data_IF_104807886818
#
_entry.id   IF_104807886818
#
_cell.length_a   1.000
_cell.length_b   1.000
_cell.length_c   1.000
_cell.angle_alpha   90.00
_cell.angle_beta   90.00
_cell.angle_gamma   90.00
#
_symmetry.space_group_name_H-M   'P 1'
#
loop_
_entity.id
_entity.type
_entity.pdbx_description
1 polymer ?
#
# COMPACT_ATOMS: atom_id res chain seq x y z
N UNK A 1 -7.46 -5.35 -7.46
CA UNK A 1 -6.77 -3.94 -7.05
C UNK A 1 -7.11 -2.63 -7.57
N UNK A 2 -8.71 -1.88 -8.00
CA UNK A 2 -8.84 -0.91 -8.78
C UNK A 2 -8.58 0.21 -7.44
N UNK A 3 -7.56 1.14 -7.87
CA UNK A 3 -7.42 2.60 -6.70
C UNK A 3 -6.60 2.48 -5.86
N UNK A 4 -5.53 1.76 -5.64
CA UNK A 4 -4.22 2.11 -4.60
C UNK A 4 -3.32 0.62 -4.91
N UNK A 5 -2.26 1.37 -6.35
CA UNK A 5 -1.37 1.17 -6.39
C UNK A 5 -0.01 0.62 -5.90
N UNK A 6 0.53 2.19 -4.59
CA UNK A 6 1.34 1.71 -3.73
C UNK A 6 0.76 0.79 -2.96
N UNK A 7 -0.41 0.06 -2.68
CA UNK A 7 -0.87 -0.58 -1.72
C UNK A 7 -0.80 -2.24 -2.19
N UNK A 8 -1.17 -2.00 -3.66
CA UNK A 8 -1.19 -3.38 -4.18
C UNK A 8 0.15 -3.56 -4.58
N UNK A 9 1.16 -2.78 -4.84
CA UNK A 9 2.53 -2.78 -5.39
C UNK A 9 3.65 -3.67 -3.78
N UNK A 10 3.10 -2.60 -2.26
CA UNK A 10 3.57 -3.35 -1.11
C UNK A 10 3.34 -5.06 -0.90
N UNK A 11 1.79 -5.38 -1.71
CA UNK A 11 1.60 -6.40 -1.24
C UNK A 11 1.85 -7.29 -2.04
N UNK A 12 1.82 -7.00 -3.25
CA UNK A 12 2.20 -8.06 -4.45
C UNK A 12 4.03 -8.26 -4.49
N UNK A 13 4.62 -7.58 -4.10
CA UNK A 13 6.00 -7.01 -3.81
C UNK A 13 6.45 -8.21 -2.47
N UNK A 14 5.94 -7.79 -1.58
CA UNK A 14 5.79 -8.86 -0.33
C UNK A 14 5.80 -10.56 -0.59
N UNK A 15 4.55 -10.49 -1.10
CA UNK A 15 4.55 -12.07 -1.51
C UNK A 15 5.65 -13.03 -2.68
N UNK A 16 5.78 -12.12 -3.42
CA UNK A 16 6.78 -12.02 -4.23
C UNK A 16 7.93 -12.28 -3.35
N UNK A 17 8.36 -11.96 -2.42
CA UNK A 17 9.96 -12.27 -1.55
C UNK A 17 9.24 -13.41 -0.76
N UNK A 18 8.40 -13.27 0.20
CA UNK A 18 8.19 -14.43 0.71
C UNK A 18 7.93 -15.68 0.13
N UNK A 19 7.33 -15.92 -1.53
CA UNK A 19 7.20 -16.80 -2.44
C UNK A 19 8.59 -17.46 -2.70
N UNK A 20 9.79 -16.46 -3.08
CA UNK A 20 11.21 -16.19 -3.21
C UNK A 20 11.72 -16.78 -2.43
N UNK A 21 11.79 -16.82 -0.89
CA UNK A 21 12.37 -17.35 0.13
C UNK A 21 11.92 -18.85 -0.03
N UNK A 22 10.62 -19.11 -0.19
CA UNK A 22 10.22 -20.47 -0.15
C UNK A 22 10.76 -21.37 -0.90
N UNK A 23 11.18 -20.71 -2.35
CA UNK A 23 11.39 -21.62 -3.27
C UNK A 23 13.51 -21.80 -3.12
N UNK A 24 13.23 -20.70 -2.29
CA UNK A 24 15.04 -20.44 -2.21
C UNK A 24 15.57 -21.67 -1.27
N UNK A 25 14.78 -22.35 -0.18
CA UNK A 25 14.83 -22.64 1.43
C UNK A 25 14.60 -24.19 0.24
N UNK A 26 13.49 -24.53 -0.65
CA UNK A 26 13.09 -25.60 -1.01
C UNK A 26 14.26 -26.12 -2.38
N UNK A 27 14.65 -25.43 -2.73
CA UNK A 27 16.18 -26.21 -3.73
C UNK A 27 17.70 -25.52 -3.37
N UNK A 28 17.88 -25.08 -1.91
CA UNK A 28 18.79 -24.59 -1.36
C UNK A 28 19.78 -23.79 -1.72
N UNK A 29 18.95 -22.49 -2.54
CA UNK A 29 19.16 -21.64 -4.20
C UNK A 29 19.46 -20.29 -3.26
N UNK A 30 20.49 -19.89 -2.70
CA UNK A 30 20.71 -18.40 -1.81
C UNK A 30 21.33 -17.85 -2.78
N UNK A 31 21.34 -16.44 -2.69
CA UNK A 31 21.68 -15.35 -3.58
C UNK A 31 23.48 -15.70 -3.28
N UNK A 32 24.01 -15.42 -4.82
CA UNK A 32 25.16 -15.15 -4.89
C UNK A 32 25.57 -13.75 -4.47
N UNK A 33 27.15 -13.80 -4.20
CA UNK A 33 28.08 -12.80 -3.73
C UNK A 33 27.84 -11.48 -4.85
N UNK A 34 27.07 -10.46 -4.04
CA UNK A 34 27.07 -9.23 -4.96
C UNK A 34 25.93 -9.35 -5.92
N UNK A 35 25.21 -10.44 -5.91
CA UNK A 35 23.93 -10.53 -6.56
C UNK A 35 22.49 -9.56 -6.14
N UNK A 36 21.85 -9.09 -7.11
CA UNK A 36 21.29 -7.72 -6.80
C UNK A 36 19.74 -8.64 -6.34
N UNK A 37 18.73 -8.13 -5.34
CA UNK A 37 17.60 -9.07 -4.82
C UNK A 37 16.94 -9.48 -6.27
N UNK A 38 16.98 -8.03 -7.22
CA UNK A 38 15.81 -8.78 -8.40
C UNK A 38 16.45 -9.65 -9.46
N UNK A 39 17.94 -9.82 -9.31
CA UNK A 39 18.51 -10.82 -9.86
C UNK A 39 18.33 -12.55 -9.72
N UNK A 40 18.50 -12.44 -8.08
CA UNK A 40 18.12 -13.34 -7.20
C UNK A 40 17.03 -13.79 -7.61
N UNK A 41 15.83 -13.31 -7.16
CA UNK A 41 14.07 -13.26 -7.40
C UNK A 41 14.30 -13.64 -9.11
N UNK A 42 14.23 -13.25 -10.21
CA UNK A 42 14.67 -13.51 -11.39
C UNK A 42 15.21 -14.73 -11.72
N UNK A 43 16.04 -15.46 -10.91
CA UNK A 43 17.41 -16.73 -11.18
C UNK A 43 16.12 -17.85 -10.72
N UNK A 44 15.50 -17.14 -9.33
CA UNK A 44 14.77 -18.68 -8.22
C UNK A 44 13.71 -19.05 -9.19
N UNK A 45 12.85 -17.91 -9.86
CA UNK A 45 11.61 -18.46 -10.59
C UNK A 45 12.13 -18.92 -12.20
N UNK A 46 13.10 -18.87 -12.71
CA UNK A 46 13.65 -19.19 -13.39
C UNK A 46 13.69 -20.99 -13.55
N UNK A 47 14.02 -21.30 -11.92
CA UNK A 47 14.60 -22.93 -11.95
C UNK A 47 13.25 -23.63 -12.42
N UNK A 48 13.63 -24.94 -13.13
CA UNK A 48 12.91 -25.85 -13.79
C UNK A 48 11.90 -26.20 -13.27
N UNK A 49 10.11 -26.04 -13.45
CA UNK A 49 9.39 -26.70 -12.16
C UNK A 49 8.45 -25.68 -11.65
N UNK A 50 9.62 -24.53 -11.28
CA UNK A 50 8.59 -23.48 -10.51
C UNK A 50 7.59 -22.78 -11.24
N UNK A 51 7.93 -22.61 -11.85
CA UNK A 51 6.73 -21.37 -13.11
C UNK A 51 6.05 -22.77 -14.10
N UNK A 52 6.74 -23.65 -14.24
CA UNK A 52 6.00 -24.52 -15.24
C UNK A 52 4.80 -25.82 -14.53
N UNK A 53 4.98 -26.00 -13.60
CA UNK A 53 4.66 -26.64 -12.59
C UNK A 53 4.88 -28.43 -12.97
N UNK A 54 5.50 -28.40 -13.77
CA UNK A 54 6.42 -29.98 -13.95
C UNK A 54 5.30 -30.61 -14.94
N UNK A 55 6.02 -31.33 -15.79
CA UNK A 55 5.36 -32.46 -16.84
C UNK A 55 4.05 -32.48 -17.51
N UNK A 56 3.51 -31.89 -18.66
CA UNK A 56 2.08 -31.78 -18.88
C UNK A 56 1.53 -30.30 -18.56
N UNK A 57 2.20 -29.31 -18.99
CA UNK A 57 1.54 -27.85 -18.61
C UNK A 57 0.62 -27.76 -20.13
N UNK A 58 -0.78 -27.59 -19.73
CA UNK A 58 -1.49 -27.29 -20.94
C UNK A 58 -1.52 -25.48 -20.80
N UNK A 59 -0.67 -24.77 -19.99
CA UNK A 59 -0.33 -23.59 -19.97
C UNK A 59 1.59 -23.88 -20.03
N UNK A 60 2.00 -22.73 -20.88
CA UNK A 60 3.43 -22.80 -21.43
C UNK A 60 4.11 -22.21 -20.20
N UNK A 61 5.46 -22.02 -20.59
CA UNK A 61 6.48 -21.24 -19.65
C UNK A 61 5.67 -19.68 -19.39
N UNK A 62 4.83 -18.96 -18.19
CA UNK A 62 4.29 -18.04 -18.10
C UNK A 62 5.06 -16.62 -19.01
N UNK A 63 6.39 -16.91 -19.34
CA UNK A 63 6.78 -15.63 -19.92
C UNK A 63 7.26 -14.80 -18.78
N UNK A 64 6.67 -14.69 -17.69
CA UNK A 64 6.79 -13.74 -16.51
C UNK A 64 8.53 -13.52 -15.86
N UNK A 65 8.76 -12.30 -16.06
CA UNK A 65 10.05 -11.98 -15.39
C UNK A 65 9.53 -11.64 -13.97
N UNK A 66 10.13 -12.51 -13.22
CA UNK A 66 9.90 -12.58 -11.49
C UNK A 66 10.75 -11.29 -10.85
N UNK A 67 11.68 -10.98 -11.46
CA UNK A 67 13.00 -10.11 -11.13
C UNK A 67 12.32 -8.73 -11.92
N UNK A 68 11.99 -8.62 -12.85
CA UNK A 68 11.62 -7.48 -13.30
C UNK A 68 10.33 -6.58 -12.90
N UNK A 69 9.35 -7.49 -12.38
CA UNK A 69 8.29 -7.41 -11.76
C UNK A 69 8.87 -6.69 -9.99
N UNK A 70 9.12 -7.53 -9.83
CA UNK A 70 10.15 -6.98 -8.37
C UNK A 70 10.43 -5.82 -8.74
N UNK A 71 11.70 -5.33 -9.33
CA UNK A 71 12.41 -4.44 -9.35
C UNK A 71 11.35 -2.98 -9.87
N UNK A 72 10.24 -3.30 -10.83
CA UNK A 72 9.22 -2.19 -10.95
C UNK A 72 8.14 -1.69 -9.90
N UNK A 73 8.06 -2.96 -9.28
CA UNK A 73 7.33 -2.30 -7.68
C UNK A 73 8.27 -1.54 -6.40
N UNK A 74 9.52 -1.94 -6.43
CA UNK A 74 10.54 -1.73 -5.96
C UNK A 74 10.70 0.04 -5.66
N UNK A 75 10.93 0.04 -7.64
CA UNK A 75 11.25 1.51 -7.71
C UNK A 75 9.88 2.52 -7.62
N UNK A 76 8.63 1.98 -7.70
CA UNK A 76 7.53 2.63 -7.52
C UNK A 76 7.44 3.13 -5.94
N UNK A 77 8.03 2.24 -5.08
CA UNK A 77 8.25 2.54 -3.42
C UNK A 77 8.95 4.15 -3.23
N UNK A 78 9.78 3.79 -4.15
CA UNK A 78 10.85 5.16 -4.23
C UNK A 78 10.48 6.15 -4.92
N UNK A 79 9.35 6.20 -6.03
CA UNK A 79 8.85 7.50 -6.60
C UNK A 79 9.67 7.33 -8.01
N UNK A 80 9.52 5.88 -8.05
CA UNK A 80 10.16 5.91 -9.78
C UNK A 80 9.98 4.86 -10.60
N UNK A 81 9.77 4.19 -11.59
CA UNK A 81 9.28 3.46 -12.80
C UNK A 81 7.88 3.76 -13.37
N UNK A 82 7.98 2.28 -13.64
CA UNK A 82 6.44 2.77 -15.03
C UNK A 82 5.17 2.86 -14.63
N UNK A 83 5.19 2.17 -13.10
CA UNK A 83 3.94 2.13 -11.99
C UNK A 83 3.69 3.73 -11.48
N UNK A 84 5.02 4.57 -12.28
CA UNK A 84 4.54 6.27 -11.22
C UNK A 84 3.50 6.66 -12.41
N UNK A 85 3.13 6.27 -13.87
CA UNK A 85 1.87 6.46 -14.12
C UNK A 85 0.74 5.46 -14.37
N UNK A 86 0.71 4.74 -13.61
CA UNK A 86 -0.30 4.14 -12.87
C UNK A 86 -0.87 4.65 -12.06
N UNK A 87 -0.11 5.12 -10.67
CA UNK A 87 -0.31 6.24 -10.01
C UNK A 87 -1.11 7.28 -10.17
N UNK A 88 -0.68 8.21 -11.01
CA UNK A 88 -1.10 9.30 -11.72
C UNK A 88 -2.65 9.07 -12.14
N UNK A 89 -2.60 7.80 -13.08
CA UNK A 89 -4.02 7.69 -13.52
C UNK A 89 -5.16 7.58 -12.22
N UNK A 90 -4.71 6.78 -11.58
CA UNK A 90 -5.33 6.73 -9.39
C UNK A 90 -5.81 8.19 -9.13
N UNK A 91 -4.76 8.77 -9.02
CA UNK A 91 -4.55 9.83 -8.15
C UNK A 91 -5.70 10.92 -8.96
N UNK A 92 -5.53 11.28 -10.07
CA UNK A 92 -5.78 12.54 -11.00
C UNK A 92 -6.86 11.97 -11.95
N UNK A 93 -6.72 10.71 -12.62
CA UNK A 93 -7.49 10.66 -14.11
C UNK A 93 -8.38 9.47 -13.49
N UNK A 94 -8.93 8.75 -11.78
CA UNK A 94 -9.51 7.56 -11.64
C UNK A 94 -10.64 7.39 -12.42
N UNK A 95 -11.29 8.38 -12.78
CA UNK A 95 -12.89 8.42 -12.97
C UNK A 95 -12.64 8.47 -14.92
N UNK A 96 -11.27 8.36 -15.55
CA UNK A 96 -11.41 8.43 -16.72
C UNK A 96 -11.02 7.06 -17.10
N UNK A 97 -11.15 6.41 -18.80
CA UNK A 97 -10.26 5.61 -19.16
C UNK A 97 -8.50 5.23 -18.76
N UNK A 98 -8.26 4.28 -18.72
CA UNK A 98 -7.02 4.34 -18.06
C UNK A 98 -6.08 4.32 -19.96
N UNK A 99 -4.96 5.01 -19.75
CA UNK A 99 -4.33 4.70 -20.92
C UNK A 99 -3.41 3.77 -21.06
N UNK A 100 -3.12 2.88 -22.59
CA UNK A 100 -2.14 1.63 -22.40
C UNK A 100 -1.24 1.89 -21.65
N UNK A 101 0.06 2.68 -21.34
CA UNK A 101 0.85 3.14 -20.51
C UNK A 101 0.57 2.81 -19.08
N UNK A 102 -0.72 2.91 -18.69
CA UNK A 102 -1.17 3.00 -17.33
C UNK A 102 -1.88 1.21 -16.86
N UNK A 103 -2.45 0.86 -17.46
CA UNK A 103 -3.07 -0.59 -18.63
C UNK A 103 -1.38 -1.19 -18.05
N UNK A 104 -0.60 -1.01 -18.99
CA UNK A 104 0.88 -1.97 -18.71
C UNK A 104 1.27 -1.78 -17.29
N UNK A 105 2.08 -0.59 -16.91
CA UNK A 105 2.34 -1.08 -15.45
C UNK A 105 1.73 -1.65 -14.55
N UNK A 106 0.35 -1.77 -14.40
CA UNK A 106 -0.85 -2.65 -13.45
C UNK A 106 0.26 -4.29 -14.21
N UNK A 107 0.24 -4.71 -15.22
CA UNK A 107 0.96 -6.22 -15.57
C UNK A 107 1.91 -6.30 -14.68
N UNK A 108 2.97 -5.42 -14.08
CA UNK A 108 3.85 -5.90 -13.23
C UNK A 108 3.50 -6.20 -12.01
N UNK A 109 2.20 -5.30 -11.51
CA UNK A 109 1.34 -6.20 -10.05
C UNK A 109 0.90 -7.54 -9.96
N UNK A 110 0.15 -7.57 -11.42
CA UNK A 110 -0.50 -8.63 -11.71
C UNK A 110 0.07 -9.97 -11.83
N UNK A 111 1.40 -10.14 -12.22
CA UNK A 111 2.72 -10.71 -12.83
C UNK A 111 2.87 -11.42 -11.40
N UNK A 112 3.27 -10.62 -10.86
CA UNK A 112 3.58 -10.78 -8.82
C UNK A 112 2.86 -11.64 -8.39
N UNK A 113 1.33 -10.90 -8.23
CA UNK A 113 0.63 -11.61 -7.61
C UNK A 113 0.08 -13.24 -8.38
N UNK A 114 0.25 -13.30 -9.77
CA UNK A 114 -0.27 -14.47 -10.36
C UNK A 114 0.96 -15.81 -10.49
N UNK A 115 2.33 -15.07 -10.43
CA UNK A 115 3.18 -16.06 -10.25
C UNK A 115 2.72 -16.81 -8.32
N UNK A 116 2.52 -16.20 -7.35
CA UNK A 116 2.42 -16.26 -6.08
C UNK A 116 1.30 -16.97 -5.62
N UNK A 117 0.15 -17.21 -6.88
CA UNK A 117 -1.17 -17.87 -6.90
C UNK A 117 -0.96 -18.86 -7.26
N UNK A 118 0.07 -19.09 -8.67
CA UNK A 118 0.42 -20.18 -9.21
C UNK A 118 1.32 -21.18 -8.35
N UNK A 119 2.14 -20.95 -7.55
CA UNK A 119 2.95 -21.14 -5.95
C UNK A 119 1.82 -21.64 -5.24
N UNK A 120 0.79 -21.18 -4.78
CA UNK A 120 -0.30 -21.68 -4.01
C UNK A 120 -0.78 -22.86 -4.32
N UNK A 121 -1.17 -22.81 -6.02
CA UNK A 121 -1.95 -23.79 -5.96
C UNK A 121 -0.90 -25.24 -6.29
N UNK A 122 0.65 -25.14 -6.92
CA UNK A 122 1.43 -26.46 -6.83
C UNK A 122 1.71 -26.88 -5.46
N UNK A 123 1.64 -26.28 -4.56
CA UNK A 123 1.63 -26.52 -3.07
C UNK A 123 0.44 -26.94 -2.65
N UNK A 124 -0.89 -26.76 -2.98
CA UNK A 124 -2.26 -27.70 -2.93
C UNK A 124 -2.16 -28.99 -3.57
N UNK A 125 -1.90 -28.83 -4.67
CA UNK A 125 -1.60 -29.89 -5.48
C UNK A 125 -0.43 -31.29 -5.14
N UNK A 126 1.09 -30.57 -4.43
CA UNK A 126 1.79 -31.44 -4.15
C UNK A 126 1.17 -32.06 -2.90
N UNK A 127 0.55 -31.39 -1.93
CA UNK A 127 0.06 -31.74 -0.78
C UNK A 127 -0.80 -32.56 -0.26
N UNK A 128 -1.68 -32.09 -1.79
CA UNK A 128 -3.41 -33.15 -2.09
C UNK A 128 -2.14 -34.92 -2.23
N UNK A 129 -1.61 -34.73 -3.28
CA UNK A 129 -1.03 -36.28 -4.43
C UNK A 129 -0.09 -36.83 -2.87
N UNK A 130 0.50 -35.72 -1.75
CA UNK A 130 0.98 -36.53 -0.65
C UNK A 130 0.52 -37.10 0.27
N UNK A 131 -1.13 -36.85 0.46
CA UNK A 131 -2.03 -37.29 1.11
C UNK A 131 -3.24 -38.65 -0.02
N UNK A 132 -2.45 -38.99 -0.93
CA UNK A 132 -3.65 -39.83 -1.77
C UNK A 132 -4.73 -39.07 -2.18
N UNK A 133 -5.14 -37.67 -2.19
CA UNK A 133 -5.85 -37.19 -2.68
C UNK A 133 -6.00 -36.67 -3.99
N UNK A 134 -5.94 -37.83 -4.76
CA UNK A 134 -5.32 -37.50 -6.05
C UNK A 134 -6.72 -36.63 -7.34
N UNK A 135 -7.85 -36.85 -7.09
CA UNK A 135 -8.92 -35.62 -7.55
C UNK A 135 -8.38 -34.41 -6.85
N UNK A 136 -8.66 -34.18 -5.48
CA UNK A 136 -8.45 -32.82 -5.16
C UNK A 136 -7.20 -32.13 -5.91
N UNK A 137 -5.56 -32.78 -6.15
CA UNK A 137 -4.86 -32.65 -6.62
C UNK A 137 -4.89 -32.63 -7.99
N UNK A 138 -5.19 -33.27 -9.05
CA UNK A 138 -5.98 -33.01 -10.31
C UNK A 138 -6.82 -31.50 -10.34
N UNK A 139 -8.05 -31.68 -9.68
CA UNK A 139 -8.66 -30.28 -9.38
C UNK A 139 -8.15 -29.12 -9.36
N UNK A 140 -7.14 -29.30 -8.27
CA UNK A 140 -6.35 -27.67 -8.54
C UNK A 140 -5.90 -27.56 -9.19
N UNK A 141 -4.82 -28.41 -9.99
CA UNK A 141 -4.18 -28.69 -11.15
C UNK A 141 -4.79 -28.21 -12.74
N UNK A 142 -6.04 -28.43 -12.73
CA UNK A 142 -6.99 -28.34 -13.75
C UNK A 142 -7.93 -26.67 -13.82
N UNK A 143 -7.91 -26.48 -12.29
CA UNK A 143 -8.21 -24.85 -11.96
C UNK A 143 -7.37 -23.76 -12.93
N UNK A 144 -7.96 -23.45 -13.57
CA UNK A 144 -7.13 -22.34 -14.49
C UNK A 144 -7.00 -21.22 -13.35
N UNK A 145 -5.70 -20.90 -12.83
CA UNK A 145 -5.21 -20.06 -12.41
C UNK A 145 -5.29 -18.74 -12.87
N UNK A 146 -6.67 -17.73 -13.94
CA UNK A 146 -7.30 -16.55 -14.05
C UNK A 146 -6.76 -16.72 -15.61
N UNK A 147 -7.86 -16.60 -16.41
CA UNK A 147 -7.75 -15.05 -18.05
C UNK A 147 -8.14 -14.21 -17.07
N UNK A 148 -6.86 -12.92 -17.81
CA UNK A 148 -7.17 -11.26 -17.30
C UNK A 148 -8.63 -11.03 -17.40
N UNK A 149 -9.11 -10.76 -16.47
CA UNK A 149 -10.60 -9.92 -16.57
C UNK A 149 -10.84 -8.47 -16.47
N UNK A 150 -11.41 -8.63 -17.45
CA UNK A 150 -11.89 -7.15 -18.42
C UNK A 150 -12.69 -6.67 -17.09
N UNK A 151 -12.44 -5.16 -16.54
CA UNK A 151 -13.54 -4.71 -15.84
C UNK A 151 -14.08 -3.48 -16.26
N UNK A 152 -15.06 -2.93 -16.21
CA UNK A 152 -15.68 -2.06 -16.72
C UNK A 152 -15.60 -0.61 -15.90
N UNK A 153 -15.19 0.53 -15.49
CA UNK A 153 -14.81 1.20 -14.67
C UNK A 153 -16.21 1.53 -13.45
N UNK A 154 -17.83 1.40 -14.65
CA UNK A 154 -18.77 1.90 -14.78
C UNK A 154 -19.29 0.60 -13.62
N UNK A 155 -19.42 -0.50 -13.72
CA UNK A 155 -19.51 -1.22 -12.79
C UNK A 155 -18.75 -1.68 -11.30
N UNK A 156 -17.92 -0.63 -11.50
CA UNK A 156 -16.81 -0.64 -9.64
C UNK A 156 -16.90 0.19 -8.95
N UNK A 157 -17.04 1.76 -10.03
CA UNK A 157 -17.68 3.33 -9.41
C UNK A 157 -18.07 3.14 -8.29
N UNK A 158 -18.95 2.51 -7.75
CA UNK A 158 -20.03 2.62 -6.77
C UNK A 158 -18.98 2.44 -5.27
N UNK A 159 -18.05 1.38 -5.18
CA UNK A 159 -17.67 0.75 -4.54
C UNK A 159 -15.90 1.37 -4.72
N UNK A 160 -15.42 2.20 -5.27
CA UNK A 160 -14.24 2.84 -5.19
C UNK A 160 -14.38 4.10 -4.18
N UNK A 161 -15.64 4.26 -4.03
CA UNK A 161 -15.95 5.29 -2.62
C UNK A 161 -15.38 4.92 -1.26
N UNK A 162 -14.50 6.17 -0.15
CA UNK A 162 -14.21 5.53 0.83
C UNK A 162 -14.86 4.88 2.24
N UNK A 163 -14.29 4.38 2.46
CA UNK A 163 -15.34 3.44 3.53
C UNK A 163 -15.10 4.55 4.54
N UNK A 164 -16.31 5.61 4.87
CA UNK A 164 -15.97 5.94 6.36
C UNK A 164 -17.14 5.28 7.64
N UNK A 165 -16.68 5.84 8.81
CA UNK A 165 -17.68 5.05 9.78
C UNK A 165 -18.78 5.66 9.62
N UNK A 166 -19.37 7.09 9.17
CA UNK A 166 -20.93 6.74 8.75
C UNK A 166 -21.51 6.20 7.59
N UNK A 167 -20.69 5.84 6.66
CA UNK A 167 -20.98 4.83 5.83
C UNK A 167 -21.11 3.61 6.23
N UNK A 168 -20.57 2.68 6.94
CA UNK A 168 -20.21 0.84 7.19
C UNK A 168 -21.28 1.21 8.75
N UNK A 169 -21.42 2.23 9.43
CA UNK A 169 -22.75 2.04 10.72
C UNK A 169 -24.08 2.27 9.83
N UNK A 170 -24.17 2.91 8.69
CA UNK A 170 -25.15 2.97 7.75
C UNK A 170 -25.81 1.11 7.58
N UNK A 171 -26.78 1.07 8.31
CA UNK A 171 -27.03 -0.13 8.22
C UNK A 171 -27.63 -0.50 6.29
N UNK A 172 -28.60 0.50 5.58
CA UNK A 172 -28.74 0.46 4.23
C UNK A 172 -27.95 0.78 3.59
N UNK A 173 -26.39 1.39 3.36
CA UNK A 173 -25.26 1.65 2.85
C UNK A 173 -24.21 0.46 3.37
N UNK A 174 -24.38 -0.10 4.10
CA UNK A 174 -23.86 -1.15 4.41
C UNK A 174 -23.90 -2.37 4.11
N UNK A 175 -25.40 -2.84 4.19
CA UNK A 175 -26.09 -3.93 3.40
C UNK A 175 -25.76 -3.26 1.75
N UNK A 176 -25.54 -2.34 0.93
CA UNK A 176 -25.68 -2.18 -0.40
C UNK A 176 -24.51 -3.05 -0.95
N UNK A 177 -23.27 -2.59 -0.24
CA UNK A 177 -22.01 -2.78 -0.23
C UNK A 177 -21.81 -4.59 0.17
N UNK A 178 -22.51 -5.01 0.76
CA UNK A 178 -22.41 -6.06 1.78
C UNK A 178 -23.08 -7.28 0.77
N UNK A 179 -23.94 -7.09 -0.11
CA UNK A 179 -24.73 -7.60 -0.73
C UNK A 179 -24.62 -8.07 -2.07
N UNK A 180 -23.62 -7.10 -2.42
CA UNK A 180 -22.39 -7.80 -3.85
C UNK A 180 -21.18 -9.05 -3.32
N UNK A 181 -20.64 -8.69 -1.75
CA UNK A 181 -19.66 -9.52 -1.78
C UNK A 181 -20.78 -11.09 -1.33
N UNK A 182 -21.73 -10.87 -0.79
CA UNK A 182 -22.55 -12.04 -1.00
C UNK A 182 -22.89 -12.94 -1.71
N UNK A 183 -22.91 -11.84 -3.11
CA UNK A 183 -23.37 -12.26 -4.04
C UNK A 183 -22.38 -13.27 -5.09
N UNK A 184 -21.14 -12.47 -4.77
CA UNK A 184 -19.62 -13.42 -4.83
C UNK A 184 -19.43 -14.55 -4.27
N UNK A 185 -19.89 -15.18 -2.93
CA UNK A 185 -19.22 -15.57 -2.30
C UNK A 185 -20.51 -16.88 -2.43
N UNK A 186 -21.45 -16.77 -2.48
CA UNK A 186 -22.71 -17.56 -2.66
C UNK A 186 -22.29 -18.09 -4.16
N UNK A 187 -21.94 -17.69 -5.18
CA UNK A 187 -21.50 -18.40 -6.29
C UNK A 187 -20.26 -19.09 -5.99
N UNK A 188 -19.40 -18.75 -5.41
CA UNK A 188 -17.85 -19.61 -5.14
C UNK A 188 -18.43 -21.06 -4.17
N UNK A 189 -18.93 -20.66 -3.44
CA UNK A 189 -20.37 -22.29 -2.64
C UNK A 189 -20.83 -22.80 -3.58
N UNK A 190 -21.01 -22.06 -4.70
CA UNK A 190 -22.10 -23.41 -5.37
C UNK A 190 -21.07 -23.79 -6.57
N UNK A 191 -20.45 -22.84 -7.20
CA UNK A 191 -18.79 -23.56 -7.91
C UNK A 191 -17.92 -25.03 -6.89
N UNK A 192 -18.18 -24.81 -5.96
CA UNK A 192 -17.74 -25.20 -4.62
C UNK A 192 -18.72 -27.17 -4.81
N UNK A 193 -19.71 -26.68 -5.26
CA UNK A 193 -20.75 -28.24 -5.28
C UNK A 193 -21.34 -28.51 -6.57
N UNK A 194 -20.57 -28.88 -7.58
CA UNK A 194 -20.39 -29.46 -9.25
C UNK A 194 -21.31 -28.76 -9.94
N UNK A 195 -21.81 -27.07 -9.65
CA UNK A 195 -22.06 -26.46 -10.80
C UNK A 195 -20.88 -26.10 -11.57
N UNK A 196 -21.07 -25.65 -12.96
CA UNK A 196 -20.48 -24.77 -13.48
C UNK A 196 -20.61 -22.96 -13.04
N UNK A 197 -19.74 -22.51 -12.81
CA UNK A 197 -20.10 -21.24 -12.33
C UNK A 197 -20.68 -20.38 -13.81
N UNK A 198 -22.20 -19.81 -13.43
CA UNK A 198 -22.71 -19.43 -14.42
C UNK A 198 -21.94 -17.56 -14.71
N UNK A 199 -21.23 -16.88 -14.26
CA UNK A 199 -20.85 -16.23 -14.46
C UNK A 199 -19.90 -15.77 -15.57
N UNK A 200 -19.96 -15.27 -16.39
CA UNK A 200 -18.91 -14.81 -17.66
C UNK A 200 -17.99 -14.34 -16.97
N UNK A 201 -16.47 -14.25 -17.45
CA UNK A 201 -15.22 -14.09 -16.89
C UNK A 201 -15.19 -12.75 -16.71
N UNK A 202 -16.26 -11.88 -17.16
CA UNK A 202 -16.52 -10.38 -16.98
C UNK A 202 -16.87 -9.86 -15.70
N UNK A 203 -17.78 -10.74 -15.21
CA UNK A 203 -18.60 -10.93 -14.14
C UNK A 203 -18.01 -11.07 -12.61
N UNK A 204 -16.23 -11.64 -12.89
CA UNK A 204 -15.80 -12.20 -11.80
C UNK A 204 -15.24 -10.90 -11.35
N UNK A 205 -14.75 -10.09 -11.95
CA UNK A 205 -13.79 -8.93 -11.60
C UNK A 205 -14.49 -7.90 -10.27
N UNK A 206 -15.67 -7.47 -11.04
CA UNK A 206 -16.63 -6.31 -9.90
C UNK A 206 -16.83 -7.26 -8.74
N UNK A 207 -17.48 -8.43 -8.78
CA UNK A 207 -17.94 -9.34 -7.76
C UNK A 207 -16.82 -9.33 -6.65
N UNK A 208 -15.74 -9.74 -7.43
CA UNK A 208 -14.33 -10.41 -6.81
C UNK A 208 -14.00 -8.78 -5.73
N UNK A 209 -13.97 -8.06 -6.63
CA UNK A 209 -13.63 -6.44 -5.77
C UNK A 209 -14.47 -6.19 -4.76
N UNK A 210 -16.08 -6.33 -4.82
CA UNK A 210 -16.95 -5.89 -4.08
C UNK A 210 -16.77 -6.46 -2.96
N UNK A 211 -16.65 -8.18 -2.88
CA UNK A 211 -16.34 -8.69 -1.68
C UNK A 211 -15.17 -8.10 -1.01
N UNK A 212 -14.20 -7.84 -1.66
CA UNK A 212 -13.04 -7.59 -0.78
C UNK A 212 -13.45 -6.36 0.15
N UNK A 213 -13.84 -5.67 -0.83
CA UNK A 213 -14.28 -4.00 -0.18
C UNK A 213 -15.63 -4.45 1.10
N UNK A 214 -16.30 -5.41 0.90
CA UNK A 214 -17.32 -5.94 2.24
C UNK A 214 -16.42 -6.27 3.03
N UNK A 215 -15.22 -7.17 2.96
CA UNK A 215 -14.54 -7.45 3.82
C UNK A 215 -14.30 -6.81 4.73
N UNK A 216 -13.17 -5.65 4.03
CA UNK A 216 -12.71 -4.38 4.61
C UNK A 216 -14.03 -3.59 5.53
N UNK A 217 -14.97 -3.48 4.76
CA UNK A 217 -16.24 -3.06 5.26
C UNK A 217 -16.71 -3.33 7.03
N UNK A 218 -16.77 -4.65 6.70
CA UNK A 218 -17.26 -5.90 8.02
C UNK A 218 -16.49 -5.64 8.97
N UNK A 219 -15.01 -5.45 8.55
CA UNK A 219 -13.63 -5.76 9.87
C UNK A 219 -13.63 -4.75 10.62
N UNK A 220 -13.95 -3.08 9.80
CA UNK A 220 -13.87 -1.85 9.77
C UNK A 220 -14.90 -1.69 11.23
N UNK A 221 -16.25 -2.22 10.82
CA UNK A 221 -17.71 -2.26 11.68
C UNK A 221 -17.41 -2.98 12.81
N UNK A 222 -16.71 -4.14 13.00
CA UNK A 222 -17.03 -5.01 14.01
C UNK A 222 -15.59 -4.26 15.02
N UNK A 223 -14.50 -3.20 14.55
CA UNK A 223 -13.61 -3.32 15.21
C UNK A 223 -13.90 -2.15 15.66
N UNK A 224 -14.68 -0.75 14.90
CA UNK A 224 -15.09 0.20 15.63
C UNK A 224 -16.13 -0.18 16.83
N UNK A 225 -17.47 -0.88 16.62
CA UNK A 225 -18.36 -1.33 17.99
C UNK A 225 -17.56 -1.72 18.93
N UNK A 226 -16.30 -2.77 18.74
CA UNK A 226 -15.34 -3.37 19.63
C UNK A 226 -14.57 -1.80 20.59
N UNK A 227 -13.86 -1.15 19.70
CA UNK A 227 -13.49 0.32 20.34
C UNK A 227 -14.82 0.85 21.26
N UNK A 228 -16.37 1.41 20.19
CA UNK A 228 -17.29 1.91 20.98
C UNK A 228 -17.38 1.11 22.75
N UNK A 229 -17.45 0.02 22.63
CA UNK A 229 -17.39 -1.00 23.74
C UNK A 229 -16.27 -0.70 24.99
N UNK A 230 -15.04 -0.84 24.35
CA UNK A 230 -13.91 -0.78 25.47
C UNK A 230 -14.22 0.61 25.63
N UNK A 231 -14.05 1.64 24.93
CA UNK A 231 -13.74 2.68 25.22
C UNK A 231 -15.12 3.89 26.28
N UNK A 232 -16.49 3.39 26.05
CA UNK A 232 -17.86 3.76 26.26
C UNK A 232 -17.93 5.18 25.90
N UNK A 233 -18.17 6.03 26.99
CA UNK A 233 -18.48 7.82 26.66
C UNK A 233 -17.09 7.88 25.95
N UNK A 234 -16.23 7.75 26.52
CA UNK A 234 -14.32 8.41 25.78
C UNK A 234 -14.19 8.20 24.66
N UNK A 235 -15.51 7.17 24.04
CA UNK A 235 -15.27 6.86 22.37
C UNK A 235 -15.62 7.93 21.70
N UNK A 236 -14.33 8.79 20.55
CA UNK A 236 -14.61 9.48 19.93
C UNK A 236 -15.10 8.96 18.55
N UNK A 237 -15.92 9.26 18.14
CA UNK A 237 -16.48 8.55 16.81
C UNK A 237 -16.19 9.71 15.95
N UNK A 238 -16.56 10.93 16.37
CA UNK A 238 -16.77 12.06 15.31
C UNK A 238 -15.15 12.31 15.14
N UNK A 239 -14.00 12.41 15.95
CA UNK A 239 -12.58 12.47 15.65
C UNK A 239 -12.06 11.05 14.56
N UNK A 240 -12.44 10.09 15.31
CA UNK A 240 -12.35 8.75 13.48
C UNK A 240 -12.93 9.13 12.49
N UNK A 241 -14.09 9.66 12.10
CA UNK A 241 -14.76 10.06 11.36
C UNK A 241 -13.90 11.26 10.48
N UNK A 242 -13.22 12.19 11.29
CA UNK A 242 -12.64 13.63 11.38
C UNK A 242 -11.60 12.70 10.12
N UNK A 243 -10.95 12.23 10.80
CA UNK A 243 -9.26 11.79 10.70
C UNK A 243 -8.96 11.15 9.21
N UNK A 244 -10.38 9.98 8.24
CA UNK A 244 -10.81 9.90 7.36
C UNK A 244 -11.30 10.66 5.86
N UNK A 245 -11.95 12.04 6.73
CA UNK A 245 -12.43 12.73 5.84
C UNK A 245 -11.33 13.66 5.28
N UNK A 246 -10.37 14.27 6.93
CA UNK A 246 -8.76 14.91 6.46
C UNK A 246 -7.83 14.02 5.65
N UNK A 247 -7.90 12.61 6.06
CA UNK A 247 -7.08 11.99 4.61
C UNK A 247 -7.30 12.01 3.27
N UNK A 248 -8.56 11.66 3.06
CA UNK A 248 -9.47 12.01 2.04
C UNK A 248 -8.92 13.08 1.20
N UNK A 249 -9.09 14.34 1.85
CA UNK A 249 -9.00 15.83 1.45
C UNK A 249 -7.16 16.04 1.59
N UNK A 250 -6.42 15.77 2.28
CA UNK A 250 -5.20 15.71 2.06
C UNK A 250 -4.44 14.70 0.50
N UNK A 251 -5.58 13.84 0.54
CA UNK A 251 -4.76 13.24 -0.92
C UNK A 251 -5.32 13.36 -2.34
N UNK A 252 -6.78 14.30 -1.95
CA UNK A 252 -7.48 15.38 -3.33
C UNK A 252 -6.49 16.12 -3.73
N UNK A 253 -6.06 17.49 -2.48
CA UNK A 253 -5.50 18.09 -2.77
C UNK A 253 -4.21 18.05 -2.92
N UNK A 254 -3.54 17.07 -2.75
CA UNK A 254 -2.50 16.52 -3.39
C UNK A 254 -2.49 16.23 -4.42
N UNK A 255 -3.31 15.48 -4.93
CA UNK A 255 -3.24 15.37 -6.84
C UNK A 255 -3.51 16.40 -7.38
N UNK A 256 -4.14 17.26 -6.90
CA UNK A 256 -4.78 18.86 -7.20
C UNK A 256 -3.44 19.51 -7.73
N UNK A 257 -2.77 19.50 -6.89
CA UNK A 257 -1.36 20.13 -6.72
C UNK A 257 -0.49 19.44 -7.56
N UNK A 258 -0.71 18.41 -7.77
CA UNK A 258 0.01 17.39 -8.59
C UNK A 258 -0.09 17.88 -10.04
N UNK A 259 -1.24 18.13 -10.23
CA UNK A 259 -1.80 19.02 -11.68
C UNK A 259 -1.21 20.05 -12.35
N UNK A 260 -1.38 20.80 -11.12
CA UNK A 260 -1.03 22.23 -11.20
C UNK A 260 0.81 22.83 -11.19
N UNK A 261 1.44 21.37 -10.86
CA UNK A 261 3.32 21.77 -10.81
C UNK A 261 3.44 20.67 -12.03
N UNK A 262 2.10 20.01 -12.47
CA UNK A 262 2.91 19.15 -14.11
C UNK A 262 3.23 20.04 -14.80
N UNK A 263 1.94 21.44 -14.92
CA UNK A 263 1.93 22.27 -16.19
C UNK A 263 3.70 22.70 -16.55
N UNK A 264 4.47 22.78 -15.28
CA UNK A 264 5.96 23.34 -15.47
C UNK A 264 7.12 22.54 -15.16
N UNK A 265 8.05 22.31 -15.81
CA UNK A 265 9.00 21.22 -16.56
C UNK A 265 9.80 20.92 -14.81
N UNK A 266 9.92 22.15 -14.60
CA UNK A 266 11.01 22.03 -13.04
C UNK A 266 10.54 21.45 -11.97
N UNK A 267 9.22 21.51 -11.95
CA UNK A 267 8.64 20.86 -10.49
C UNK A 267 7.64 19.56 -11.04
N UNK A 268 7.52 18.83 -12.35
CA UNK A 268 6.97 17.65 -12.91
C UNK A 268 7.88 16.13 -11.84
N UNK A 269 8.97 16.60 -11.13
CA UNK A 269 9.42 15.20 -10.33
C UNK A 269 8.64 15.36 -8.45
N UNK A 270 8.15 17.19 -8.39
CA UNK A 270 7.50 17.31 -7.39
C UNK A 270 6.14 17.17 -7.44
N UNK A 271 5.50 16.86 -8.51
CA UNK A 271 4.23 16.25 -8.79
C UNK A 271 4.07 14.87 -8.80
N UNK A 272 4.99 14.16 -9.50
CA UNK A 272 5.40 12.68 -9.46
C UNK A 272 5.45 12.14 -7.87
N UNK A 273 6.09 13.16 -6.90
CA UNK A 273 6.52 12.75 -5.72
C UNK A 273 4.68 12.91 -4.47
N UNK A 274 3.92 13.86 -4.95
CA UNK A 274 2.55 14.53 -4.57
C UNK A 274 1.70 13.07 -4.81
N UNK A 275 1.70 13.06 -5.91
CA UNK A 275 0.64 11.52 -6.69
C UNK A 275 0.86 10.64 -5.51
N UNK A 276 2.32 9.87 -5.80
CA UNK A 276 2.70 8.65 -5.11
C UNK A 276 2.57 9.00 -3.38
N UNK A 277 2.51 9.91 -2.82
CA UNK A 277 2.33 10.24 -1.66
C UNK A 277 0.49 10.48 -1.45
N UNK A 278 -0.40 10.76 -2.11
CA UNK A 278 -1.69 10.91 -2.70
C UNK A 278 -2.12 9.07 -2.30
N UNK A 279 -1.68 8.48 -3.19
CA UNK A 279 -1.68 7.20 -3.86
C UNK A 279 -1.14 6.16 -2.38
N UNK A 280 -0.16 6.97 -1.99
CA UNK A 280 0.41 5.78 -0.72
C UNK A 280 -0.42 6.32 0.67
N UNK A 281 -1.07 7.35 0.47
CA UNK A 281 -1.58 7.43 2.20
C UNK A 281 -3.49 6.85 2.09
N UNK A 282 -3.66 6.75 0.44
CA UNK A 282 -5.22 6.09 0.55
C UNK A 282 -5.19 4.74 0.33
N UNK A 283 -4.00 4.12 0.36
CA UNK A 283 -3.83 2.78 0.14
C UNK A 283 -3.14 2.46 1.78
N UNK A 284 -2.99 3.13 2.16
CA UNK A 284 -2.45 2.86 3.92
C UNK A 284 -4.07 2.76 4.92
N UNK A 285 -4.46 3.89 4.48
CA UNK A 285 -6.08 3.84 5.22
C UNK A 285 -6.65 2.51 5.06
N UNK A 286 -6.73 2.48 3.40
CA UNK A 286 -7.76 0.95 3.13
C UNK A 286 -7.31 -0.36 3.47
N UNK A 287 -5.91 -0.27 3.83
CA UNK A 287 -4.85 -1.73 4.80
C UNK A 287 -5.50 -1.18 6.25
N UNK A 288 -5.08 0.18 6.62
CA UNK A 288 -5.55 0.27 8.14
C UNK A 288 -6.78 -0.28 8.39
N UNK A 289 -8.32 -0.10 7.72
CA UNK A 289 -9.18 -0.46 7.96
C UNK A 289 -9.12 -2.14 7.87
N UNK A 290 -8.29 -2.88 7.31
CA UNK A 290 -8.53 -4.08 7.38
C UNK A 290 -7.60 -4.63 7.99
N UNK A 291 -7.03 -4.10 9.00
CA UNK A 291 -6.18 -4.33 10.34
C UNK A 291 -4.65 -4.79 10.01
N UNK A 292 -4.48 -4.39 8.96
CA UNK A 292 -3.56 -5.11 7.92
C UNK A 292 -1.92 -3.96 8.10
N UNK A 293 -1.27 -5.03 8.97
CA UNK A 293 0.34 -4.38 9.26
C UNK A 293 0.74 -3.89 7.72
N UNK A 294 0.46 -4.01 6.50
CA UNK A 294 1.36 -3.22 5.52
C UNK A 294 0.92 -1.84 5.54
N UNK A 295 -0.20 -1.61 6.22
CA UNK A 295 -0.76 -0.25 5.84
C UNK A 295 0.55 0.70 6.33
N UNK A 296 1.25 0.32 7.20
CA UNK A 296 2.70 0.70 7.77
C UNK A 296 4.17 1.39 6.79
N UNK A 297 3.74 -0.24 5.96
CA UNK A 297 4.64 0.04 4.82
C UNK A 297 4.26 1.03 3.63
N UNK A 298 2.62 1.56 3.63
CA UNK A 298 2.45 2.38 2.76
C UNK A 298 2.87 4.00 3.36
N UNK A 299 2.82 3.68 4.48
CA UNK A 299 3.15 5.32 5.62
C UNK A 299 4.47 5.59 5.47
N UNK A 300 5.60 4.31 5.14
CA UNK A 300 6.67 4.92 4.54
C UNK A 300 6.98 5.66 3.35
N UNK A 301 6.18 4.76 2.43
CA UNK A 301 6.08 5.58 1.27
C UNK A 301 6.06 7.16 1.25
N UNK A 302 4.59 7.22 1.85
CA UNK A 302 4.44 8.63 1.93
C UNK A 302 5.18 9.61 2.89
N UNK A 303 5.99 8.95 3.39
CA UNK A 303 6.78 9.93 4.68
C UNK A 303 7.96 10.19 3.72
N UNK A 304 8.17 9.17 2.86
CA UNK A 304 9.52 9.14 1.66
C UNK A 304 9.07 10.24 0.75
N UNK A 305 7.61 10.25 -0.11
CA UNK A 305 7.16 11.00 -0.76
C UNK A 305 7.47 12.66 -0.40
N UNK A 306 6.65 12.77 0.68
CA UNK A 306 6.77 14.10 0.93
C UNK A 306 7.99 14.43 1.52
N UNK A 307 9.22 13.99 2.00
CA UNK A 307 10.00 14.10 1.95
C UNK A 307 11.08 15.10 0.71
N UNK A 308 10.75 14.08 -0.53
CA UNK A 308 11.13 14.48 -1.74
C UNK A 308 10.33 15.24 -2.29
N UNK A 309 9.46 15.73 -1.92
CA UNK A 309 8.33 16.70 -2.47
C UNK A 309 8.73 17.94 -2.03
N UNK A 310 9.49 18.09 -0.61
CA UNK A 310 9.31 19.18 0.24
C UNK A 310 10.80 19.90 -0.06
N UNK A 311 11.79 18.43 -0.60
CA UNK A 311 13.00 18.41 -0.80
C UNK A 311 13.21 19.22 -2.17
N UNK A 312 12.86 19.02 -3.59
CA UNK A 312 12.03 19.85 -4.72
C UNK A 312 11.79 21.48 -4.39
N UNK A 313 10.86 21.98 -3.48
CA UNK A 313 10.34 22.98 -3.02
C UNK A 313 11.55 24.01 -2.29
N UNK A 314 12.37 23.44 -1.49
CA UNK A 314 12.98 24.01 -0.83
C UNK A 314 14.29 23.78 -1.02
N UNK A 315 14.97 22.81 -2.41
CA UNK A 315 16.10 22.68 -2.46
C UNK A 315 16.11 21.96 -3.98
N UNK A 316 15.41 22.84 -4.81
CA UNK A 316 15.78 22.06 -6.29
C UNK A 316 16.93 21.82 -6.78
N UNK A 317 18.25 22.55 -6.42
CA UNK A 317 18.96 21.80 -7.14
C UNK A 317 20.28 20.43 -6.43
N UNK A 318 19.33 20.34 -5.25
CA UNK A 318 19.69 19.11 -4.32
C UNK A 318 19.16 18.00 -4.69
N UNK A 319 17.53 18.07 -4.65
CA UNK A 319 16.72 17.67 -5.73
C UNK A 319 16.82 16.85 -7.03
N UNK A 320 17.59 17.91 -8.01
CA UNK A 320 18.30 17.30 -8.99
C UNK A 320 19.35 16.40 -9.11
N UNK A 321 20.03 16.39 -8.28
CA UNK A 321 21.21 15.87 -7.60
C UNK A 321 20.95 14.59 -7.42
N UNK A 322 19.84 14.41 -6.25
CA UNK A 322 19.44 12.92 -5.71
C UNK A 322 18.44 12.51 -6.74
N UNK A 323 18.06 13.35 -7.75
CA UNK A 323 16.77 12.02 -8.74
C UNK A 323 18.01 11.53 -9.78
N UNK A 324 18.73 12.54 -10.01
CA UNK A 324 20.28 12.08 -11.11
C UNK A 324 21.11 10.89 -10.95
N UNK A 325 20.85 10.34 -9.48
CA UNK A 325 21.68 9.34 -8.81
C UNK A 325 20.64 8.15 -9.02
N UNK A 326 19.21 8.09 -9.21
CA UNK A 326 18.01 7.52 -9.38
C UNK A 326 18.53 6.36 -8.40
N UNK A 327 18.73 5.20 -8.69
CA UNK A 327 18.84 3.98 -7.73
C UNK A 327 19.87 3.82 -6.72
N UNK A 328 20.87 5.24 -6.85
CA UNK A 328 21.82 5.04 -5.93
C UNK A 328 21.21 6.22 -4.69
N UNK A 329 20.44 6.80 -4.78
CA UNK A 329 19.94 7.62 -3.64
C UNK A 329 18.83 6.83 -3.06
N UNK A 330 18.81 6.50 -1.96
CA UNK A 330 17.95 5.82 -0.68
C UNK A 330 17.15 7.08 -0.34
N UNK A 331 15.87 6.21 0.24
CA UNK A 331 14.78 7.02 0.74
C UNK A 331 15.62 8.41 1.92
N UNK A 332 16.58 7.56 2.83
CA UNK A 332 17.40 7.85 4.12
C UNK A 332 17.78 10.10 3.25
N UNK A 333 18.76 9.64 1.89
CA UNK A 333 18.94 11.00 1.33
C UNK A 333 18.00 12.20 1.47
N UNK A 334 16.48 11.66 0.97
CA UNK A 334 15.63 12.30 0.63
C UNK A 334 15.00 13.13 2.49
N UNK A 335 14.84 12.40 3.43
CA UNK A 335 14.62 12.51 4.13
C UNK A 335 15.25 13.58 4.85
N UNK A 336 16.84 13.09 4.67
CA UNK A 336 17.98 14.63 5.37
C UNK A 336 18.11 15.59 4.77
N UNK A 337 17.69 15.54 3.10
CA UNK A 337 17.84 17.06 2.57
C UNK A 337 16.60 17.86 2.62
N UNK A 338 15.23 16.66 3.44
CA UNK A 338 13.93 17.33 3.63
C UNK A 338 14.11 18.11 4.75
N UNK A 339 15.16 18.33 5.59
CA UNK A 339 15.22 18.47 6.72
C UNK A 339 14.81 17.67 8.06
N UNK A 340 14.17 16.78 7.83
CA UNK A 340 13.67 15.75 8.79
C UNK A 340 14.53 14.73 9.23
N UNK A 341 16.01 14.83 9.48
CA UNK A 341 17.04 14.24 9.52
C UNK A 341 16.80 13.58 11.09
N UNK A 342 15.54 13.72 11.97
CA UNK A 342 14.84 13.35 13.02
C UNK A 342 14.16 11.89 13.17
N UNK A 343 13.34 11.93 11.53
CA UNK A 343 12.63 10.98 11.41
C UNK A 343 12.90 9.61 11.20
N UNK A 344 14.42 9.15 11.20
CA UNK A 344 15.42 8.26 10.97
C UNK A 344 14.35 6.93 11.57
N UNK A 345 14.39 6.91 12.92
CA UNK A 345 13.63 5.87 13.64
C UNK A 345 12.57 5.82 13.32
N UNK A 346 11.41 7.13 12.56
CA UNK A 346 10.15 6.84 12.02
C UNK A 346 10.66 5.74 11.06
N UNK A 347 11.36 6.00 9.77
CA UNK A 347 11.40 5.46 8.64
C UNK A 347 11.80 4.12 8.63
N UNK A 348 12.99 4.09 10.03
CA UNK A 348 12.93 2.38 10.33
C UNK A 348 12.52 1.46 10.50
N UNK A 349 11.23 1.90 11.24
CA UNK A 349 9.81 1.04 11.50
C UNK A 349 9.29 1.05 10.99
N UNK A 350 8.55 1.68 10.04
CA UNK A 350 7.81 1.51 8.82
C UNK A 350 8.72 1.11 7.76
N UNK A 351 9.74 1.10 7.78
CA UNK A 351 10.45 0.10 6.81
C UNK A 351 10.46 -1.60 7.07
N UNK A 352 10.17 -2.00 8.76
CA UNK A 352 10.51 -3.50 9.03
C UNK A 352 8.65 -3.37 8.29
N UNK A 353 7.90 -3.58 8.09
CA UNK A 353 6.69 -3.30 7.51
C UNK A 353 6.81 -3.46 6.17
N UNK A 354 7.52 -3.21 5.05
CA UNK A 354 7.79 -2.85 4.02
C UNK A 354 8.03 -4.47 3.08
N UNK A 355 8.62 -5.16 4.25
CA UNK A 355 9.42 -6.26 3.20
C UNK A 355 8.61 -7.84 4.54
N UNK A 356 8.68 -8.59 2.98
CA UNK A 356 7.63 -10.23 4.12
C UNK A 356 8.84 -11.03 4.17
N UNK A 357 10.10 -10.95 4.84
CA UNK A 357 11.17 -11.86 5.13
C UNK A 357 10.85 -12.45 6.34
N UNK A 358 11.50 -13.56 6.40
CA UNK A 358 11.35 -13.96 7.64
C UNK A 358 12.06 -13.47 8.79
N UNK A 359 12.60 -12.39 8.98
CA UNK A 359 13.54 -12.08 9.93
C UNK A 359 13.12 -10.30 10.21
N UNK A 360 11.59 -9.82 9.27
CA UNK A 360 11.50 -8.73 9.97
C UNK A 360 10.65 -8.31 10.78
N UNK A 361 11.25 -7.50 12.00
CA UNK A 361 11.06 -7.68 13.33
C UNK A 361 9.89 -6.13 13.65
N UNK A 362 8.96 -6.84 13.21
CA UNK A 362 7.56 -5.63 13.41
C UNK A 362 7.28 -5.95 14.84
N UNK A 363 7.55 -6.65 16.00
CA UNK A 363 7.17 -6.20 17.65
C UNK A 363 7.86 -4.71 18.04
N UNK A 364 9.50 -4.86 17.47
CA UNK A 364 10.55 -3.91 17.57
C UNK A 364 9.77 -2.63 16.91
N UNK A 365 9.26 -2.87 15.91
CA UNK A 365 9.12 -1.45 15.03
C UNK A 365 7.82 -1.19 15.65
N UNK A 366 6.73 -2.22 15.72
CA UNK A 366 5.44 -1.56 16.64
C UNK A 366 5.72 -1.05 17.79
N UNK A 367 6.84 -1.19 18.84
CA UNK A 367 7.71 -0.63 20.06
C UNK A 367 7.93 0.61 19.64
N UNK A 368 8.71 0.85 18.97
CA UNK A 368 9.17 1.74 18.47
C UNK A 368 7.71 3.00 17.79
N UNK A 369 6.71 2.48 17.03
CA UNK A 369 5.73 3.39 17.09
C UNK A 369 5.06 3.62 18.27
N UNK A 370 5.09 3.19 19.27
CA UNK A 370 4.45 3.33 20.51
C UNK A 370 5.06 4.20 20.87
N UNK A 371 6.04 3.91 21.02
CA UNK A 371 6.76 4.83 21.48
C UNK A 371 7.27 6.11 21.33
N UNK A 372 7.13 6.85 19.73
CA UNK A 372 6.59 7.58 18.83
C UNK A 372 5.03 8.54 19.57
N UNK A 373 4.02 8.16 20.19
CA UNK A 373 3.58 8.99 20.86
C UNK A 373 3.34 9.62 21.81
N UNK A 374 2.55 10.67 21.87
CA UNK A 374 2.58 11.63 22.58
C UNK A 374 2.23 11.21 24.50
N UNK A 375 0.97 10.15 24.43
CA UNK A 375 0.26 9.66 25.45
C UNK A 375 0.66 8.58 26.00
N UNK A 376 2.04 8.07 26.46
CA UNK A 376 2.59 6.69 26.63
C UNK A 376 1.52 6.19 27.47
N UNK A 377 1.45 7.34 28.96
CA UNK A 377 0.66 6.83 30.35
C UNK A 377 -0.57 6.01 30.07
N UNK A 378 -1.21 6.59 29.19
CA UNK A 378 -2.63 5.86 28.80
C UNK A 378 -2.83 4.60 28.58
N UNK A 379 -3.34 3.66 29.15
CA UNK A 379 -3.58 2.21 29.16
C UNK A 379 -3.72 1.31 27.38
N UNK A 380 -4.43 2.45 27.27
CA UNK A 380 -4.33 2.04 25.38
C UNK A 380 -3.38 2.73 24.41
N UNK A 381 -1.97 2.79 24.99
CA UNK A 381 -1.14 3.35 24.03
C UNK A 381 -0.78 2.14 22.95
N UNK A 382 -0.67 1.11 24.01
CA UNK A 382 -0.09 -0.20 23.15
C UNK A 382 -1.32 -0.45 21.74
N UNK A 383 -2.33 -0.36 21.87
CA UNK A 383 -3.22 -0.44 20.85
C UNK A 383 -2.80 0.97 19.89
N UNK A 384 -2.58 1.82 20.10
CA UNK A 384 -2.52 3.28 19.31
C UNK A 384 -1.71 3.59 18.63
N UNK A 385 -0.69 2.94 18.62
CA UNK A 385 0.48 2.81 18.00
C UNK A 385 0.46 3.17 15.95
N UNK A 386 -0.08 2.36 15.64
CA UNK A 386 -0.49 2.38 14.33
C UNK A 386 -1.24 3.82 13.90
N UNK A 387 -2.29 3.91 14.72
CA UNK A 387 -3.55 4.96 14.68
C UNK A 387 -2.83 6.39 14.84
N UNK A 388 -1.84 6.66 15.33
CA UNK A 388 -1.24 7.48 16.13
C UNK A 388 -0.53 8.12 14.50
N UNK A 389 0.42 7.00 13.89
CA UNK A 389 1.33 6.80 12.95
C UNK A 389 0.61 7.31 12.05
N UNK A 390 -0.32 6.91 11.53
CA UNK A 390 -1.53 7.55 10.63
C UNK A 390 -1.90 8.84 10.72
N UNK A 391 -2.07 9.08 11.71
CA UNK A 391 -2.87 10.70 12.31
C UNK A 391 -1.82 11.76 12.25
N UNK A 392 -0.82 11.35 12.53
CA UNK A 392 0.89 12.68 12.22
C UNK A 392 1.08 12.20 10.53
N UNK A 393 1.18 11.36 9.91
CA UNK A 393 1.08 10.85 8.52
C UNK A 393 0.32 12.42 7.73
N UNK A 394 -0.96 11.80 8.00
CA UNK A 394 -2.00 13.07 7.69
C UNK A 394 -1.63 14.57 7.98
N UNK A 395 -1.25 14.76 8.85
CA UNK A 395 -0.61 16.12 9.04
C UNK A 395 0.58 16.73 8.26
N UNK A 396 1.44 15.11 8.00
CA UNK A 396 2.42 15.56 7.44
C UNK A 396 2.31 15.88 5.62
N UNK A 397 1.26 15.15 5.56
CA UNK A 397 0.58 15.48 3.53
C UNK A 397 0.11 16.73 3.96
N UNK A 398 -0.96 17.07 5.08
CA UNK A 398 -1.62 18.58 4.33
C UNK A 398 -0.78 19.72 4.90
N UNK A 399 0.14 19.59 5.66
CA UNK A 399 1.45 20.90 5.86
C UNK A 399 2.10 20.87 4.78
N UNK A 400 2.68 19.65 3.66
CA UNK A 400 3.59 19.86 2.55
C UNK A 400 2.41 20.60 1.58
N UNK A 401 0.94 19.92 1.32
CA UNK A 401 0.29 21.06 0.73
C UNK A 401 -0.13 21.96 0.66
N UNK A 402 -0.31 22.11 1.59
CA UNK A 402 -0.51 24.15 2.26
C UNK A 402 0.64 24.62 1.76
N UNK A 403 1.77 24.10 2.64
CA UNK A 403 2.98 24.86 1.87
C UNK A 403 3.47 24.62 0.58
N UNK A 404 2.85 23.72 -0.74
CA UNK A 404 2.75 24.08 -1.67
C UNK A 404 1.93 24.88 -2.23
N UNK A 405 0.62 24.94 -1.68
CA UNK A 405 -0.68 26.28 -1.91
C UNK A 405 -0.31 27.54 -1.70
N UNK A 406 1.11 27.69 -0.73
CA UNK A 406 1.46 29.11 -0.65
C UNK A 406 2.52 28.92 -1.52
N UNK A 407 2.88 28.47 -2.68
CA UNK A 407 3.79 28.77 -3.60
C UNK A 407 2.82 28.99 -4.87
N UNK A 408 1.77 28.78 -5.20
CA UNK A 408 1.01 28.40 -5.81
C UNK A 408 -0.45 29.73 -5.78
N UNK A 409 -1.00 30.06 -4.82
CA UNK A 409 -1.41 30.59 -4.82
C UNK A 409 -2.19 30.97 -3.00
N UNK A 410 -1.37 32.34 -2.35
CA UNK A 410 -2.11 32.46 -1.49
C UNK A 410 -3.59 32.44 -0.25
N UNK A 411 -4.46 33.01 -1.40
CA UNK A 411 -5.61 32.95 -0.60
C UNK A 411 -6.17 31.52 -0.66
N UNK A 412 -5.47 30.33 -1.52
CA UNK A 412 -6.27 29.06 -1.51
C UNK A 412 -5.62 28.51 -0.37
N UNK A 413 -4.12 28.99 0.03
CA UNK A 413 -3.87 27.86 1.15
C UNK A 413 -4.47 28.92 2.39
N UNK A 414 -4.71 30.26 2.35
CA UNK A 414 -5.55 30.09 3.56
C UNK A 414 -7.04 29.75 3.71
N UNK A 415 -7.54 29.80 2.94
CA UNK A 415 -9.17 28.53 2.86
C UNK A 415 -8.46 27.33 3.16
N UNK A 416 -7.26 26.79 2.54
CA UNK A 416 -7.35 25.02 3.03
C UNK A 416 -6.94 25.27 4.25
N UNK A 417 -6.42 25.83 4.90
CA UNK A 417 -5.68 25.54 6.51
C UNK A 417 -7.16 25.61 7.55
N UNK A 418 -8.33 26.55 6.44
CA UNK A 418 -9.92 26.36 7.65
C UNK A 418 -10.16 25.26 7.42
N UNK A 419 -10.04 24.78 6.03
CA UNK A 419 -11.05 23.56 5.47
C UNK A 419 -10.37 21.92 6.56
N UNK A 420 -9.35 22.40 6.45
CA UNK A 420 -8.20 21.08 7.33
C UNK A 420 -8.29 21.30 8.88
N UNK A 421 -8.68 22.15 9.05
CA UNK A 421 -8.98 22.71 10.80
C UNK A 421 -7.74 22.76 11.32
N UNK A 422 -6.64 23.10 10.53
CA UNK A 422 -5.19 23.26 11.03
C UNK A 422 -4.30 24.56 10.91
N UNK A 423 -3.64 24.87 11.73
CA UNK A 423 -3.17 26.22 12.06
C UNK A 423 -1.44 26.26 11.53
N UNK A 424 -0.46 26.87 11.11
CA UNK A 424 0.49 26.38 10.41
C UNK A 424 1.91 26.43 11.89
N UNK A 425 1.03 27.20 13.01
CA UNK A 425 2.20 27.33 13.97
C UNK A 425 1.73 26.27 15.39
N UNK A 426 0.33 25.30 14.76
CA UNK A 426 0.19 23.88 15.56
C UNK A 426 0.42 22.69 15.51
N UNK A 427 0.68 22.81 14.07
CA UNK A 427 1.79 21.95 12.90
C UNK A 427 2.82 21.91 13.31
N UNK A 428 3.41 23.35 13.28
CA UNK A 428 5.31 23.00 12.76
C UNK A 428 5.25 22.91 14.42
N UNK A 429 4.87 23.14 15.32
CA UNK A 429 4.76 22.49 16.95
C UNK A 429 4.88 21.15 17.45
N UNK A 430 3.82 20.49 16.62
CA UNK A 430 3.46 19.35 16.52
C UNK A 430 4.62 18.30 15.91
N UNK A 431 4.73 18.57 14.58
CA UNK A 431 5.77 18.16 13.90
C UNK A 431 6.49 18.14 15.42
N UNK A 432 7.79 19.50 15.32
CA UNK A 432 8.80 19.82 15.86
C UNK A 432 9.04 18.44 17.27
N UNK A 433 7.47 18.59 18.00
CA UNK A 433 7.39 17.16 19.25
C UNK A 433 7.57 15.82 18.36
N UNK A 434 6.91 15.55 17.85
CA UNK A 434 7.44 14.34 17.27
C UNK A 434 8.55 14.18 16.79
N UNK A 435 9.13 15.09 16.29
CA UNK A 435 10.32 14.81 15.62
C UNK A 435 11.49 14.88 16.48
N UNK A 436 10.94 15.40 17.95
CA UNK A 436 11.99 15.48 19.18
C UNK A 436 11.67 14.31 19.66
N UNK A 437 10.42 13.36 19.87
CA UNK A 437 10.40 12.13 20.99
C UNK A 437 11.12 10.98 19.65
N UNK A 438 11.12 10.97 18.06
CA UNK A 438 11.93 10.22 17.12
C UNK A 438 13.61 10.40 17.49
N UNK A 439 13.56 11.63 17.63
CA UNK A 439 15.23 11.66 18.24
C UNK A 439 15.71 11.11 19.40
N UNK A 440 14.87 11.34 20.88
CA UNK A 440 14.99 10.68 21.78
C UNK A 440 15.60 9.07 21.64
N UNK A 441 14.15 8.56 21.31
CA UNK A 441 14.21 7.01 20.59
C UNK A 441 15.95 6.75 20.21
N UNK A 442 16.05 7.37 18.68
CA UNK A 442 17.23 7.06 18.14
C UNK A 442 18.53 7.09 19.42
N UNK A 443 18.47 7.95 20.13
CA UNK A 443 19.70 8.35 20.95
C UNK A 443 19.96 7.17 22.17
N UNK A 444 18.70 6.32 22.06
CA UNK A 444 18.44 5.52 23.12
C UNK A 444 18.55 4.18 22.90
N UNK A 445 18.63 4.08 21.44
CA UNK A 445 18.80 3.09 20.97
C UNK A 445 20.56 2.50 20.59
N UNK A 446 21.25 3.69 20.42
CA UNK A 446 22.61 3.85 20.54
C UNK A 446 23.33 3.95 21.56
N UNK A 447 22.57 3.58 23.05
CA UNK A 447 23.20 3.35 24.64
C UNK A 447 22.97 2.39 24.83
N UNK A 448 22.14 1.15 24.00
CA UNK A 448 22.64 -0.23 24.33
C UNK A 448 23.08 -1.15 23.61
N UNK A 449 24.01 -0.49 22.59
CA UNK A 449 25.09 -1.38 22.14
C UNK A 449 26.60 -1.19 22.41
N UNK A 450 26.91 -1.57 23.83
CA UNK A 450 28.29 -1.54 24.53
C UNK A 450 28.02 -2.68 24.98
#
# INVERSE_FOLDING_TARGET
MTGQVVGASVIARSQLERWSENIAHDNAAGPYPGEKTADWIGRLWSIHGVQDGGRNSFGGPSGIDAGRSFSEMSELVHGRGQLVRAAWWESVELLSAADAAAVQAFDFVHDALDLSVKRIHAAICTAASARQLDSVAADAWNTRAHSRVSMRLDDIQPLLMPLLPSFFMNDSAFYALTSYGFAYRGEVDRGAKDFPIRLSSDGWGPLGFAERRARAAHAAKQAFLAEADQFGESFDNRGIENTFIESILACEMAGLIAVWLREAPETIHAADALVIAANSLRSAVNLWLEDDERSMGCLRVLVEQIASSRTWRLKPTVAQRLHDRGKLSTPRDWIEKSGWKRLAALNEALGSYAHGLKNSDWDSARETLIQLQADLTKPAARQRGKTSTLINSIVFLNSENAEWLSVIDRDVESAYWKVVRLTRNGVDKGMDDYLQRAWVLRKRGISTVQ
#
